data_IF_426804944466
#
_entry.id   IF_426804944466
#
_cell.length_a   1.000
_cell.length_b   1.000
_cell.length_c   1.000
_cell.angle_alpha   90.00
_cell.angle_beta   90.00
_cell.angle_gamma   90.00
#
_symmetry.space_group_name_H-M   'P 1'
#
loop_
_entity.id
_entity.type
_entity.pdbx_description
1 polymer ?
#
# COMPACT_ATOMS: atom_id res chain seq x y z
N UNK A 1 -16.17 13.56 23.88
CA UNK A 1 -15.86 12.06 24.20
C UNK A 1 -16.74 11.36 24.25
N UNK A 2 -16.54 10.73 23.28
CA UNK A 2 -17.51 9.33 23.31
C UNK A 2 -17.41 8.52 24.56
N UNK A 3 -18.58 8.31 24.87
CA UNK A 3 -18.95 7.84 26.34
C UNK A 3 -19.68 6.52 26.07
N UNK A 4 -19.05 5.45 25.46
CA UNK A 4 -19.16 3.80 25.39
C UNK A 4 -17.85 2.82 26.27
N UNK A 5 -18.90 2.24 27.20
CA UNK A 5 -18.14 1.26 27.45
C UNK A 5 -17.79 0.06 26.84
N UNK A 6 -16.38 -0.17 27.57
CA UNK A 6 -15.41 -1.27 26.43
C UNK A 6 -16.32 -2.65 26.41
N UNK A 7 -17.08 -2.67 25.30
CA UNK A 7 -17.97 -4.23 25.14
C UNK A 7 -17.88 -5.07 23.69
N UNK A 8 -18.41 -6.21 24.22
CA UNK A 8 -18.10 -6.87 22.62
C UNK A 8 -19.67 -7.04 21.70
N UNK A 9 -19.18 -6.48 20.78
CA UNK A 9 -20.45 -6.24 19.63
C UNK A 9 -21.61 -7.30 19.68
N UNK A 10 -22.68 -6.85 20.24
CA UNK A 10 -23.61 -7.90 19.93
C UNK A 10 -24.07 -8.65 18.25
N UNK A 11 -24.28 -10.17 18.40
CA UNK A 11 -24.25 -11.01 17.41
C UNK A 11 -25.36 -10.92 16.50
N UNK A 12 -26.25 -9.57 16.71
CA UNK A 12 -27.36 -9.19 16.42
C UNK A 12 -27.23 -8.35 15.48
N UNK A 13 -26.24 -7.21 16.11
CA UNK A 13 -24.99 -6.06 15.75
C UNK A 13 -23.74 -6.11 14.24
N UNK A 14 -23.38 -7.67 14.80
CA UNK A 14 -22.47 -8.14 14.00
C UNK A 14 -22.74 -8.79 12.65
N UNK A 15 -24.30 -9.32 12.79
CA UNK A 15 -24.47 -10.18 11.66
C UNK A 15 -24.11 -9.96 10.17
N UNK A 16 -24.60 -8.88 9.69
CA UNK A 16 -24.37 -8.19 8.77
C UNK A 16 -23.43 -8.04 8.22
N UNK A 17 -22.02 -7.89 9.00
CA UNK A 17 -20.77 -7.63 8.52
C UNK A 17 -20.29 -9.15 8.52
N UNK A 18 -20.49 -10.38 9.37
CA UNK A 18 -20.29 -11.41 9.03
C UNK A 18 -20.55 -12.36 8.07
N UNK A 19 -21.95 -11.86 7.70
CA UNK A 19 -22.68 -12.46 6.36
C UNK A 19 -22.12 -11.96 5.05
N UNK A 20 -21.79 -10.65 4.91
CA UNK A 20 -20.73 -9.65 3.91
C UNK A 20 -19.25 -10.73 3.96
N UNK A 21 -18.76 -10.36 5.02
CA UNK A 21 -17.60 -11.37 5.10
C UNK A 21 -17.36 -12.52 4.34
N UNK A 22 -18.36 -13.59 5.29
CA UNK A 22 -18.43 -15.10 4.99
C UNK A 22 -19.07 -15.08 2.86
N UNK A 23 -19.45 -14.33 2.62
CA UNK A 23 -20.25 -14.44 1.23
C UNK A 23 -19.12 -13.94 0.47
N UNK A 24 -18.54 -13.39 0.69
CA UNK A 24 -17.19 -12.72 -0.24
C UNK A 24 -15.98 -13.77 0.19
N UNK A 25 -15.64 -14.02 0.99
CA UNK A 25 -14.68 -15.24 1.33
C UNK A 25 -15.19 -16.41 0.25
N UNK A 26 -16.48 -16.90 0.15
CA UNK A 26 -17.32 -17.83 -0.83
C UNK A 26 -16.99 -17.31 -1.93
N UNK A 27 -17.14 -16.15 -2.26
CA UNK A 27 -17.07 -16.00 -3.91
C UNK A 27 -15.56 -15.96 -3.99
N UNK A 28 -14.89 -15.37 -3.01
CA UNK A 28 -13.59 -15.86 -3.60
C UNK A 28 -12.58 -17.10 -3.54
N UNK A 29 -13.26 -18.32 -3.01
CA UNK A 29 -12.90 -19.81 -3.21
C UNK A 29 -13.73 -19.84 -4.01
N UNK A 30 -15.05 -19.43 -4.58
CA UNK A 30 -15.43 -20.44 -6.13
C UNK A 30 -14.59 -19.65 -7.19
N UNK A 31 -14.43 -18.31 -7.12
CA UNK A 31 -13.37 -17.75 -8.59
C UNK A 31 -12.24 -18.63 -8.40
N UNK A 32 -11.53 -18.57 -7.49
CA UNK A 32 -10.26 -19.47 -7.32
C UNK A 32 -10.45 -20.80 -7.70
N UNK A 33 -11.70 -21.77 -7.54
CA UNK A 33 -11.84 -22.83 -8.16
C UNK A 33 -12.30 -22.47 -9.65
N UNK A 34 -13.12 -21.63 -9.79
CA UNK A 34 -13.56 -21.61 -11.71
C UNK A 34 -12.11 -21.17 -12.11
N UNK A 35 -11.15 -20.55 -11.58
CA UNK A 35 -10.43 -20.03 -12.31
C UNK A 35 -9.11 -21.20 -12.36
N UNK A 36 -9.02 -22.20 -11.47
CA UNK A 36 -8.14 -23.48 -11.83
C UNK A 36 -9.00 -24.15 -12.25
N UNK A 37 -9.85 -24.42 -13.16
CA UNK A 37 -10.66 -24.73 -14.04
C UNK A 37 -9.83 -24.32 -15.23
N UNK A 38 -10.42 -22.99 -15.63
CA UNK A 38 -9.72 -22.12 -16.84
C UNK A 38 -8.44 -22.87 -17.41
N UNK A 39 -7.40 -22.47 -16.15
CA UNK A 39 -6.31 -22.51 -15.79
C UNK A 39 -5.57 -23.84 -17.05
N UNK A 40 -6.89 -24.89 -16.24
CA UNK A 40 -6.70 -26.60 -16.51
C UNK A 40 -6.90 -26.78 -18.13
N UNK A 41 -7.93 -26.00 -19.07
CA UNK A 41 -8.64 -25.54 -20.06
C UNK A 41 -7.39 -25.24 -21.16
N UNK A 42 -6.55 -23.98 -20.41
CA UNK A 42 -5.59 -23.55 -21.02
C UNK A 42 -4.09 -24.71 -21.42
N UNK A 43 -4.00 -25.68 -20.17
CA UNK A 43 -3.16 -26.58 -20.29
C UNK A 43 -3.61 -27.74 -21.30
N UNK A 44 -4.90 -27.49 -21.79
CA UNK A 44 -5.38 -28.42 -22.29
C UNK A 44 -5.32 -28.04 -24.01
N UNK A 45 -5.23 -27.22 -24.45
CA UNK A 45 -4.52 -26.40 -25.13
C UNK A 45 -5.95 -25.34 -26.03
N UNK A 46 -7.23 -25.34 -24.92
CA UNK A 46 -7.74 -23.74 -25.07
C UNK A 46 -7.39 -22.42 -25.44
N UNK A 47 -7.90 -21.75 -26.32
CA UNK A 47 -6.99 -20.03 -26.10
C UNK A 47 -8.50 -19.37 -24.88
N UNK A 48 -7.33 -18.37 -23.78
CA UNK A 48 -7.84 -17.43 -23.50
C UNK A 48 -9.39 -17.09 -23.60
N UNK A 49 -9.12 -16.33 -25.02
CA UNK A 49 -10.45 -15.87 -25.90
C UNK A 49 -11.50 -17.11 -25.76
N UNK A 50 -11.84 -17.99 -25.97
CA UNK A 50 -12.46 -19.41 -26.01
C UNK A 50 -13.33 -19.38 -24.86
N UNK A 51 -12.39 -19.56 -23.70
CA UNK A 51 -12.36 -19.98 -22.59
C UNK A 51 -12.92 -18.64 -21.61
N UNK A 52 -12.96 -17.38 -22.10
CA UNK A 52 -13.77 -16.24 -21.73
C UNK A 52 -14.73 -16.19 -22.16
N UNK A 53 -14.62 -16.26 -23.53
CA UNK A 53 -16.04 -16.28 -24.49
C UNK A 53 -17.21 -16.90 -23.59
N UNK A 54 -16.85 -18.55 -23.43
CA UNK A 54 -17.74 -19.78 -22.62
C UNK A 54 -18.16 -18.92 -21.29
N UNK A 55 -17.32 -18.52 -20.31
CA UNK A 55 -17.12 -17.79 -18.94
C UNK A 55 -18.11 -16.68 -19.11
N UNK A 56 -18.21 -15.89 -20.04
CA UNK A 56 -19.48 -14.63 -20.38
C UNK A 56 -18.19 -13.59 -19.81
N UNK A 57 -16.66 -14.22 -19.32
CA UNK A 57 -15.98 -12.83 -19.06
C UNK A 57 -15.33 -12.05 -20.18
N UNK A 58 -14.62 -10.79 -19.56
CA UNK A 58 -14.03 -9.90 -20.56
C UNK A 58 -12.69 -9.81 -20.33
N UNK A 59 -12.09 -10.06 -21.44
CA UNK A 59 -10.31 -10.02 -21.51
C UNK A 59 -9.97 -8.64 -21.77
N UNK A 60 -9.65 -8.14 -20.56
CA UNK A 60 -8.86 -7.01 -20.55
C UNK A 60 -7.05 -7.22 -20.65
N UNK A 61 -6.66 -5.83 -21.39
CA UNK A 61 -5.18 -5.14 -21.74
C UNK A 61 -5.08 -4.35 -20.54
N UNK A 62 -3.74 -4.21 -19.96
CA UNK A 62 -3.53 -3.60 -19.32
C UNK A 62 -2.61 -2.26 -19.43
N UNK A 63 -1.91 -2.42 -20.64
CA UNK A 63 -1.13 -1.27 -21.45
C UNK A 63 0.43 -1.96 -20.81
N UNK A 64 1.30 -1.32 -21.10
CA UNK A 64 2.58 -0.98 -20.29
C UNK A 64 2.46 -0.70 -18.78
N UNK A 65 3.33 -1.45 -18.07
CA UNK A 65 3.47 -0.75 -16.70
C UNK A 65 4.07 -1.16 -15.82
N UNK A 66 4.62 -0.30 -15.18
CA UNK A 66 5.91 -1.11 -13.77
C UNK A 66 5.38 -1.36 -13.00
N UNK A 67 6.50 -1.93 -11.80
CA UNK A 67 6.42 -3.01 -10.65
C UNK A 67 5.44 -1.97 -9.89
N UNK A 68 6.14 -0.69 -9.60
CA UNK A 68 5.62 0.44 -8.84
C UNK A 68 4.35 1.49 -9.05
N UNK A 69 3.68 1.45 -10.31
CA UNK A 69 2.57 1.82 -10.77
C UNK A 69 1.00 1.34 -10.49
N UNK A 70 0.07 1.93 -10.74
CA UNK A 70 -0.92 1.64 -10.34
C UNK A 70 -1.42 1.14 -11.96
N UNK A 71 -2.11 0.11 -11.61
CA UNK A 71 -2.83 -0.83 -13.25
C UNK A 71 -4.29 -0.68 -13.06
N UNK A 72 -4.65 -0.24 -13.99
CA UNK A 72 -6.50 -0.33 -13.92
C UNK A 72 -7.00 -1.75 -13.76
N UNK A 73 -7.69 -2.15 -13.02
CA UNK A 73 -8.25 -3.35 -12.46
C UNK A 73 -7.62 -4.04 -12.04
N UNK A 74 -6.00 -4.34 -12.19
CA UNK A 74 -5.10 -4.99 -11.32
C UNK A 74 -4.87 -4.60 -9.78
N UNK A 75 -4.59 -3.12 -9.30
CA UNK A 75 -4.28 -2.64 -8.45
C UNK A 75 -3.10 -2.44 -8.54
N UNK A 76 -2.59 -2.01 -7.19
CA UNK A 76 -0.82 -1.73 -6.97
C UNK A 76 -0.35 -2.62 -6.09
N UNK A 77 1.09 -2.96 -5.86
CA UNK A 77 1.54 -3.10 -5.42
C UNK A 77 1.08 -4.91 -4.61
N UNK A 78 0.59 -5.77 -5.13
CA UNK A 78 -0.12 -6.59 -4.91
C UNK A 78 0.62 -7.64 -5.69
N UNK A 79 0.12 -9.46 -5.50
CA UNK A 79 0.10 -10.67 -6.00
C UNK A 79 0.17 -10.53 -7.42
N UNK A 80 -0.70 -9.86 -7.98
CA UNK A 80 -1.09 -9.81 -9.10
C UNK A 80 -0.29 -9.26 -10.08
N UNK A 81 0.19 -8.11 -9.97
CA UNK A 81 1.46 -7.15 -10.64
C UNK A 81 3.03 -8.11 -10.15
N UNK A 82 2.86 -8.96 -9.39
CA UNK A 82 4.37 -9.63 -8.83
C UNK A 82 4.10 -11.02 -9.63
N UNK A 83 3.20 -11.63 -9.76
CA UNK A 83 3.04 -12.54 -11.03
C UNK A 83 3.51 -12.34 -12.51
N UNK A 84 2.74 -11.14 -13.04
CA UNK A 84 2.94 -10.74 -14.25
C UNK A 84 3.98 -10.42 -14.64
N UNK A 85 5.12 -9.80 -13.55
CA UNK A 85 6.38 -9.47 -13.43
C UNK A 85 7.36 -11.18 -13.66
N UNK A 86 6.81 -12.31 -13.48
CA UNK A 86 7.40 -13.15 -13.19
C UNK A 86 6.89 -14.01 -14.50
N UNK A 87 5.83 -13.88 -15.08
CA UNK A 87 5.52 -14.76 -16.72
C UNK A 87 6.91 -14.72 -17.78
N UNK A 88 6.74 -15.82 -18.30
CA UNK A 88 7.57 -16.09 -19.64
C UNK A 88 6.65 -15.29 -21.06
N UNK A 89 7.52 -14.67 -21.85
CA UNK A 89 6.48 -15.02 -23.07
C UNK A 89 5.83 -16.16 -23.56
N UNK A 90 4.40 -15.78 -23.42
CA UNK A 90 3.41 -16.82 -23.89
C UNK A 90 3.35 -17.77 -22.99
N UNK A 91 3.91 -17.37 -21.78
CA UNK A 91 3.89 -17.84 -20.52
C UNK A 91 1.78 -17.31 -20.46
N UNK A 92 1.13 -17.93 -19.70
CA UNK A 92 -0.25 -17.78 -19.25
C UNK A 92 0.29 -18.41 -17.61
N UNK A 93 -0.63 -17.52 -16.77
CA UNK A 93 -0.31 -17.57 -14.97
C UNK A 93 -1.29 -18.80 -14.64
N UNK A 94 -0.73 -19.03 -13.11
CA UNK A 94 -1.92 -19.48 -12.92
C UNK A 94 -2.48 -18.78 -12.06
N UNK A 95 -3.68 -19.43 -11.49
CA UNK A 95 -4.49 -18.55 -11.11
C UNK A 95 -3.92 -17.49 -9.80
N UNK A 96 -3.62 -16.33 -9.89
CA UNK A 96 -3.21 -15.67 -9.11
C UNK A 96 -4.24 -14.82 -8.40
N UNK A 97 -4.20 -14.94 -6.96
CA UNK A 97 -5.76 -14.65 -5.88
C UNK A 97 -5.27 -12.81 -4.65
N UNK A 98 -5.40 -11.50 -5.04
CA UNK A 98 -5.17 -10.55 -4.22
C UNK A 98 -6.80 -10.79 -3.43
N UNK A 99 -6.73 -9.68 -2.01
CA UNK A 99 -7.71 -9.80 -1.38
C UNK A 99 -8.72 -9.75 -1.46
N UNK A 100 -9.10 -9.15 -2.35
CA UNK A 100 -10.64 -8.72 -3.31
C UNK A 100 -10.94 -9.30 -4.71
N UNK A 101 -9.65 -9.76 -5.54
CA UNK A 101 -10.53 -10.52 -6.79
C UNK A 101 -9.08 -11.62 -7.29
N UNK A 102 -9.40 -12.62 -7.72
CA UNK A 102 -9.07 -13.64 -8.68
C UNK A 102 -8.17 -13.28 -9.68
N UNK A 103 -7.31 -13.86 -10.80
CA UNK A 103 -6.64 -13.22 -12.18
C UNK A 103 -5.96 -14.35 -12.42
N UNK A 104 -6.20 -14.37 -14.14
CA UNK A 104 -5.35 -15.90 -14.81
C UNK A 104 -4.73 -14.38 -15.41
N UNK A 105 -3.14 -14.16 -15.85
CA UNK A 105 -2.99 -13.23 -16.39
C UNK A 105 -2.23 -13.78 -17.98
N UNK A 106 -1.78 -13.37 -18.80
CA UNK A 106 -1.40 -13.37 -20.24
C UNK A 106 0.14 -12.30 -20.71
N UNK A 107 1.10 -13.11 -20.62
CA UNK A 107 2.45 -12.23 -21.23
C UNK A 107 2.44 -11.63 -22.37
N UNK A 108 1.59 -10.62 -22.83
CA UNK A 108 1.19 -9.65 -24.17
C UNK A 108 2.79 -9.26 -24.32
N UNK A 109 3.36 -8.67 -23.77
CA UNK A 109 4.74 -8.06 -24.20
C UNK A 109 5.67 -7.48 -22.74
N UNK A 110 6.81 -7.48 -23.21
CA UNK A 110 7.61 -7.12 -22.05
C UNK A 110 9.09 -5.92 -22.38
N UNK A 111 9.33 -4.86 -21.99
CA UNK A 111 9.97 -4.03 -22.20
C UNK A 111 11.21 -4.12 -20.92
N UNK A 112 12.62 -4.80 -21.44
CA UNK A 112 13.24 -4.29 -20.25
C UNK A 112 13.85 -3.30 -19.93
N UNK A 113 14.05 -3.44 -18.60
CA UNK A 113 14.58 -1.68 -17.82
C UNK A 113 15.68 -1.59 -18.37
N UNK A 114 16.25 -0.29 -18.78
CA UNK A 114 17.53 0.25 -19.43
C UNK A 114 18.64 0.45 -18.46
N UNK A 115 19.43 -0.26 -18.59
CA UNK A 115 20.40 -0.81 -17.75
C UNK A 115 21.40 0.22 -17.91
N UNK A 116 21.61 1.10 -19.28
CA UNK A 116 22.60 2.15 -19.63
C UNK A 116 21.88 3.26 -18.62
N UNK A 117 21.06 3.34 -19.19
CA UNK A 117 20.49 4.67 -18.62
C UNK A 117 20.22 4.90 -17.07
N UNK A 118 20.69 3.39 -16.27
CA UNK A 118 19.97 3.48 -14.94
C UNK A 118 21.65 3.99 -14.47
N UNK A 119 22.34 3.30 -15.17
CA UNK A 119 23.96 3.28 -14.73
C UNK A 119 24.86 5.19 -14.69
N UNK A 120 24.04 5.58 -15.84
CA UNK A 120 24.03 6.83 -15.93
C UNK A 120 23.61 7.84 -15.04
N UNK A 121 22.29 7.75 -14.39
CA UNK A 121 21.58 8.12 -13.12
C UNK A 121 22.20 7.31 -11.94
N UNK A 122 22.80 6.96 -11.95
CA UNK A 122 23.49 6.40 -10.53
C UNK A 122 24.33 6.98 -9.05
N UNK A 123 24.84 7.71 -10.29
CA UNK A 123 25.70 9.06 -8.87
C UNK A 123 24.15 9.64 -8.10
N UNK A 124 23.45 10.12 -9.16
CA UNK A 124 22.06 11.17 -8.48
C UNK A 124 21.75 10.44 -7.65
N UNK A 125 20.88 9.21 -8.33
CA UNK A 125 19.99 8.47 -7.43
C UNK A 125 20.96 8.09 -5.73
N UNK A 126 22.43 7.63 -6.07
CA UNK A 126 22.87 7.50 -4.69
C UNK A 126 22.81 8.59 -4.01
N UNK A 127 22.95 9.96 -4.11
CA UNK A 127 22.98 11.40 -3.54
C UNK A 127 22.13 11.65 -2.98
N UNK A 128 20.43 11.45 -3.67
CA UNK A 128 19.53 11.89 -3.00
C UNK A 128 19.08 10.96 -2.12
N UNK A 129 19.34 9.67 -2.07
CA UNK A 129 19.02 8.39 -1.16
C UNK A 129 20.03 8.86 -0.02
N UNK A 130 21.18 9.32 0.17
CA UNK A 130 22.08 9.17 1.03
C UNK A 130 21.42 10.94 1.78
N UNK A 131 21.42 11.76 1.01
CA UNK A 131 20.28 12.98 1.60
C UNK A 131 19.17 12.55 2.46
N UNK A 132 18.14 11.58 1.93
CA UNK A 132 17.11 10.89 2.99
C UNK A 132 17.49 10.82 3.64
N UNK A 133 18.83 9.59 3.73
CA UNK A 133 19.11 8.85 4.93
C UNK A 133 19.77 9.85 6.27
N UNK A 134 20.89 10.72 5.66
CA UNK A 134 21.29 11.90 6.70
C UNK A 134 20.29 12.73 7.22
N UNK A 135 19.19 13.18 6.85
CA UNK A 135 17.87 13.42 7.25
C UNK A 135 17.62 12.76 8.49
N UNK A 136 16.39 11.70 8.23
CA UNK A 136 16.25 10.59 9.06
C UNK A 136 17.16 10.35 10.20
N UNK A 137 18.32 10.26 10.32
CA UNK A 137 19.37 9.51 10.89
C UNK A 137 19.53 10.92 12.46
N UNK A 138 19.43 12.02 11.49
CA UNK A 138 19.46 13.16 11.89
C UNK A 138 18.28 13.36 12.92
N UNK A 139 17.12 13.24 12.52
CA UNK A 139 15.90 13.29 12.98
C UNK A 139 15.96 11.97 14.66
N UNK A 140 15.88 11.06 14.14
CA UNK A 140 16.17 10.30 15.30
C UNK A 140 17.30 10.39 16.34
N UNK A 141 18.25 10.90 15.78
CA UNK A 141 19.65 11.52 16.89
C UNK A 141 18.77 12.54 17.69
N UNK A 142 18.34 13.73 17.12
CA UNK A 142 17.68 14.50 17.77
C UNK A 142 16.59 14.14 18.82
N UNK A 143 15.41 13.57 18.68
CA UNK A 143 14.66 13.24 19.16
C UNK A 143 15.05 11.81 20.40
N UNK A 144 16.10 11.18 20.19
CA UNK A 144 16.77 10.48 21.00
C UNK A 144 17.52 11.53 22.20
N UNK A 145 18.71 12.63 21.73
CA UNK A 145 18.84 13.25 22.65
C UNK A 145 18.45 13.86 23.37
N UNK A 146 16.55 14.65 22.69
CA UNK A 146 16.02 15.12 23.87
C UNK A 146 15.17 13.98 25.19
N UNK A 147 14.98 13.35 24.31
CA UNK A 147 14.27 12.25 25.13
C UNK A 147 15.48 11.77 26.64
N UNK A 148 16.88 11.84 26.09
CA UNK A 148 17.81 11.56 27.24
C UNK A 148 18.02 12.69 28.00
N UNK A 149 17.82 13.99 27.55
CA UNK A 149 17.66 15.58 28.41
C UNK A 149 17.10 15.92 29.60
N UNK A 150 17.08 16.43 29.98
CA UNK A 150 16.32 17.07 31.10
C UNK A 150 16.10 18.34 30.69
N UNK A 151 15.00 18.37 29.96
CA UNK A 151 14.14 20.22 29.66
C UNK A 151 13.82 20.28 30.44
N UNK A 152 13.26 21.48 31.07
CA UNK A 152 12.64 22.31 31.40
C UNK A 152 11.79 23.25 30.70
N UNK A 153 10.58 23.54 30.27
CA UNK A 153 9.76 24.57 29.56
C UNK A 153 9.35 25.14 30.62
N UNK A 154 9.80 26.46 30.62
CA UNK A 154 9.31 27.75 30.90
C UNK A 154 8.76 29.23 30.49
N UNK A 155 8.14 28.53 29.28
CA UNK A 155 7.66 29.87 28.05
C UNK A 155 6.48 30.29 28.64
N UNK A 156 5.67 29.49 29.27
CA UNK A 156 4.54 29.89 29.53
C UNK A 156 4.50 30.74 31.22
N UNK A 157 5.48 31.13 31.51
CA UNK A 157 6.38 31.67 33.24
C UNK A 157 7.02 32.93 32.46
N UNK A 158 7.41 33.03 31.30
CA UNK A 158 8.37 34.14 30.46
C UNK A 158 7.78 34.98 29.75
N UNK A 159 6.49 34.26 28.48
CA UNK A 159 5.54 34.93 28.21
C UNK A 159 4.53 34.73 28.23
N UNK A 160 4.04 34.83 29.85
CA UNK A 160 2.38 35.17 30.59
C UNK A 160 2.72 36.60 30.45
N UNK A 161 1.25 37.95 29.68
CA UNK A 161 1.33 38.74 29.66
C UNK A 161 2.01 39.73 31.25
N UNK A 162 2.63 40.53 30.85
CA UNK A 162 3.35 41.30 32.60
C UNK A 162 1.80 41.58 32.62
N UNK A 163 1.28 41.21 33.77
CA UNK A 163 0.19 42.09 34.40
C UNK A 163 0.68 44.15 34.97
N UNK A 164 0.33 45.14 34.16
CA UNK A 164 0.30 46.39 34.33
C UNK A 164 0.47 46.69 35.56
N UNK A 165 0.34 45.49 36.56
CA UNK A 165 0.22 45.76 38.28
C UNK A 165 1.22 45.99 38.59
N UNK A 166 2.46 46.29 38.29
CA UNK A 166 4.01 46.44 39.00
C UNK A 166 3.90 47.85 39.72
N UNK A 167 3.60 47.83 40.72
CA UNK A 167 3.41 48.98 41.79
C UNK A 167 4.96 49.22 41.53
N UNK A 168 5.11 50.54 40.99
CA UNK A 168 6.01 51.87 41.11
C UNK A 168 6.53 51.57 42.67
N UNK A 169 7.67 50.85 42.67
CA UNK A 169 8.01 51.23 44.86
C UNK A 169 8.72 53.16 44.35
N UNK A 170 8.34 53.45 45.39
CA UNK A 170 9.07 55.04 45.33
C UNK A 170 10.50 55.19 45.34
N UNK A 171 10.85 55.50 44.17
CA UNK A 171 12.24 56.80 44.31
C UNK A 171 12.51 57.40 45.59
N UNK A 172 12.93 57.21 46.75
CA UNK A 172 13.69 58.09 47.94
C UNK A 172 14.85 58.62 47.02
N UNK A 173 15.00 59.62 46.93
CA UNK A 173 16.51 60.79 46.77
C UNK A 173 17.76 60.62 47.76
#
# INVERSE_FOLDING_TARGET
MSSEPEGVLPLEQARAAIESTLLFESKMSQARIDGQAAVARIGSGETLEDIAADLGLEIRDTGLFSRSSFVPGLGRQNTAIGAAFGLRSGEVSEVVTTPTNAFILDLVGYVPADSAAWISQRVEQRQTQVLILQQQRLQEWIDALRGAARIVDRRDEVLAPADEDVVQLPMMF
#
